data_IF_647517303228
#
_entry.id   IF_647517303228
#
_cell.length_a   1.000
_cell.length_b   1.000
_cell.length_c   1.000
_cell.angle_alpha   90.00
_cell.angle_beta   90.00
_cell.angle_gamma   90.00
#
_symmetry.space_group_name_H-M   'P 1'
#
loop_
_entity.id
_entity.type
_entity.pdbx_description
1 polymer ?
#
# COMPACT_ATOMS: atom_id res chain seq x y z
N UNK A 1 12.91 7.11 -10.72
CA UNK A 1 13.20 6.20 -11.40
C UNK A 1 12.42 4.67 -10.47
N UNK A 2 11.76 4.15 -11.46
CA UNK A 2 11.11 3.09 -10.62
C UNK A 2 12.01 1.88 -10.36
N UNK A 3 12.08 2.07 -9.03
CA UNK A 3 13.03 0.93 -8.58
C UNK A 3 11.63 -0.77 -8.84
N UNK A 4 12.08 -1.47 -9.40
CA UNK A 4 11.33 -2.60 -9.42
C UNK A 4 11.86 -3.28 -7.73
N UNK A 5 10.47 -3.48 -7.26
CA UNK A 5 10.31 -3.71 -5.70
C UNK A 5 9.82 -5.64 -5.93
N UNK A 6 10.32 -6.65 -4.74
CA UNK A 6 9.36 -7.94 -4.39
C UNK A 6 8.96 -7.25 -2.98
N UNK A 7 7.47 -7.33 -2.72
CA UNK A 7 7.26 -7.13 -1.41
C UNK A 7 7.41 -8.30 -0.35
N UNK A 8 8.09 -7.93 0.71
CA UNK A 8 8.60 -8.94 1.35
C UNK A 8 7.59 -9.15 2.86
N UNK A 9 7.38 -9.66 4.08
CA UNK A 9 6.54 -9.42 5.27
C UNK A 9 7.51 -10.11 6.14
N UNK A 10 7.86 -9.50 7.31
CA UNK A 10 8.89 -10.58 8.23
C UNK A 10 8.08 -10.15 9.92
N UNK A 11 7.52 -11.18 10.18
CA UNK A 11 6.58 -11.21 11.27
C UNK A 11 5.32 -10.46 10.82
N UNK A 12 4.82 -10.67 9.43
CA UNK A 12 3.66 -10.07 9.62
C UNK A 12 3.76 -8.35 8.84
N UNK A 13 4.91 -7.86 9.28
CA UNK A 13 4.94 -6.21 8.72
C UNK A 13 5.92 -6.00 7.58
N UNK A 14 5.67 -5.27 7.09
CA UNK A 14 6.72 -4.54 5.76
C UNK A 14 7.60 -3.79 6.24
N UNK A 15 9.15 -3.52 5.88
CA UNK A 15 9.65 -2.40 5.73
C UNK A 15 8.91 -1.41 5.68
N UNK A 16 9.34 -0.47 6.39
CA UNK A 16 8.76 1.37 6.09
C UNK A 16 8.82 1.66 5.03
N UNK A 17 9.90 1.42 5.05
CA UNK A 17 9.91 2.09 3.34
C UNK A 17 8.82 1.43 2.17
N UNK A 18 8.54 0.33 2.43
CA UNK A 18 7.73 0.03 1.24
C UNK A 18 6.12 0.52 1.77
N UNK A 19 5.85 1.65 2.68
CA UNK A 19 4.84 1.98 2.51
C UNK A 19 4.57 3.14 1.60
N UNK A 20 3.46 3.59 0.98
CA UNK A 20 3.48 5.17 0.48
C UNK A 20 1.76 5.93 1.22
N UNK A 21 2.09 7.00 1.49
CA UNK A 21 1.23 7.56 2.20
C UNK A 21 -0.08 8.30 1.12
N UNK A 22 -1.08 8.07 0.97
CA UNK A 22 -2.54 8.85 0.36
C UNK A 22 -3.33 9.65 1.61
N UNK A 23 -3.73 10.71 0.69
CA UNK A 23 -4.50 11.09 1.35
C UNK A 23 -4.91 13.07 0.48
N UNK A 24 -6.39 13.15 1.78
CA UNK A 24 -7.27 14.34 1.09
C UNK A 24 -7.41 15.75 1.74
N UNK A 25 -6.32 15.41 2.58
CA UNK A 25 -5.91 16.91 3.22
C UNK A 25 -6.51 16.51 5.31
N UNK A 26 -7.90 15.80 4.87
CA UNK A 26 -8.77 15.87 6.21
C UNK A 26 -8.24 13.87 6.75
N UNK A 27 -7.74 12.73 6.11
CA UNK A 27 -6.98 12.07 6.34
C UNK A 27 -5.53 11.57 6.19
N UNK A 28 -5.35 10.38 6.03
CA UNK A 28 -3.90 10.01 5.43
C UNK A 28 -4.17 7.66 5.82
N UNK A 29 -3.96 7.70 4.46
CA UNK A 29 -3.65 5.64 4.53
C UNK A 29 -2.52 5.86 4.09
N UNK A 30 -1.58 4.49 4.58
CA UNK A 30 -0.75 4.23 4.09
C UNK A 30 -0.64 2.28 3.45
N UNK A 31 -0.02 2.25 2.44
CA UNK A 31 -0.59 1.51 1.36
C UNK A 31 1.08 1.26 1.28
N UNK A 32 0.98 -0.43 1.65
CA UNK A 32 2.19 -1.29 1.34
C UNK A 32 2.57 -1.69 -0.18
N UNK A 33 3.55 -1.79 -0.44
CA UNK A 33 3.50 -2.56 -1.60
C UNK A 33 3.63 -3.54 -2.30
N UNK A 34 2.82 -4.22 -1.61
CA UNK A 34 2.21 -5.60 -1.50
C UNK A 34 0.51 -5.64 -1.87
N UNK A 35 0.11 -4.02 -2.07
CA UNK A 35 -1.29 -3.46 -1.97
C UNK A 35 -2.17 -3.71 -0.81
N UNK A 36 -1.41 -3.99 0.27
CA UNK A 36 -2.42 -3.91 1.61
C UNK A 36 -2.75 -2.29 1.82
N UNK A 37 -3.55 -1.54 2.47
CA UNK A 37 -4.18 -0.57 3.66
C UNK A 37 -3.81 -1.13 4.61
N UNK A 38 -2.19 -0.95 4.99
CA UNK A 38 -1.98 -1.81 6.65
C UNK A 38 -2.56 -0.25 7.47
N UNK A 39 -2.55 0.62 7.54
CA UNK A 39 -3.08 2.03 8.35
C UNK A 39 -3.97 2.82 7.93
N UNK A 40 -5.28 2.77 8.11
CA UNK A 40 -5.63 4.14 8.39
C UNK A 40 -6.56 4.70 9.09
N UNK A 41 -6.50 5.86 9.45
CA UNK A 41 -7.70 6.74 10.59
C UNK A 41 -8.32 7.42 9.84
N UNK A 42 -9.50 7.03 10.06
CA UNK A 42 -10.81 7.67 9.45
C UNK A 42 -12.14 7.76 10.20
N UNK A 43 -12.77 8.96 9.95
CA UNK A 43 -12.48 9.98 8.96
C UNK A 43 -11.91 10.93 8.83
N UNK A 44 -11.03 11.16 10.30
CA UNK A 44 -10.18 12.32 10.55
C UNK A 44 -8.98 11.44 10.85
N UNK A 45 -7.60 12.14 10.81
CA UNK A 45 -6.11 11.91 10.76
C UNK A 45 -6.22 11.43 12.59
N UNK A 46 -6.67 12.42 13.62
CA UNK A 46 -6.77 11.91 14.71
C UNK A 46 -7.55 10.70 15.37
N UNK A 47 -8.63 10.50 14.05
CA UNK A 47 -9.91 9.43 14.55
C UNK A 47 -8.96 7.76 14.59
N UNK A 48 -9.37 7.03 15.69
CA UNK A 48 -8.96 5.12 16.02
C UNK A 48 -8.88 5.11 14.34
N UNK A 49 -7.35 4.29 14.60
CA UNK A 49 -7.18 3.52 13.20
C UNK A 49 -8.35 2.41 12.85
N UNK A 50 -9.10 2.72 11.81
CA UNK A 50 -9.99 1.74 10.56
C UNK A 50 -9.35 0.62 10.45
N UNK A 51 -8.08 0.83 10.03
CA UNK A 51 -6.96 -0.26 9.61
C UNK A 51 -5.73 0.16 10.80
N UNK A 52 -5.03 -1.33 11.29
CA UNK A 52 -4.19 -1.14 12.37
C UNK A 52 -2.84 -2.24 12.05
N UNK A 53 -2.99 -2.96 11.04
CA UNK A 53 -1.68 -3.87 10.38
C UNK A 53 -0.58 -3.50 10.75
N UNK A 54 -0.49 -2.26 10.36
CA UNK A 54 1.08 -1.67 10.54
C UNK A 54 1.61 -1.73 12.00
N UNK A 55 0.80 -1.95 13.49
CA UNK A 55 0.39 -1.41 14.54
C UNK A 55 0.96 -3.08 15.04
N UNK A 56 0.01 -3.99 14.39
CA UNK A 56 -0.56 -5.36 14.81
C UNK A 56 -0.73 -6.02 13.66
N UNK A 57 -0.06 -7.55 13.47
CA UNK A 57 0.11 -8.35 12.02
C UNK A 57 -1.33 -8.44 12.29
N UNK A 58 -2.16 -8.81 12.86
CA UNK A 58 -3.56 -9.57 12.75
C UNK A 58 -4.35 -8.19 13.04
N UNK A 59 -4.39 -7.03 12.99
CA UNK A 59 -5.02 -5.91 13.05
C UNK A 59 -5.78 -5.60 11.68
N UNK A 60 -6.48 -4.88 11.30
CA UNK A 60 -7.50 -5.10 10.09
C UNK A 60 -7.19 -4.16 8.72
N UNK A 61 -7.51 -4.64 8.04
CA UNK A 61 -6.42 -4.06 6.71
C UNK A 61 -7.95 -4.71 5.64
N UNK A 62 -7.53 -3.66 4.15
CA UNK A 62 -8.06 -4.20 3.38
C UNK A 62 -7.05 -4.32 1.83
N UNK A 63 -6.87 -5.39 1.07
CA UNK A 63 -6.53 -5.52 0.23
C UNK A 63 -6.50 -6.17 -1.13
N UNK A 64 -5.93 -5.44 -2.23
CA UNK A 64 -6.18 -5.79 -3.26
C UNK A 64 -4.62 -6.00 -3.85
N UNK A 65 -4.62 -7.28 -4.10
CA UNK A 65 -3.11 -8.16 -4.51
C UNK A 65 -3.09 -9.31 -5.20
N UNK A 66 -2.24 -9.35 -5.89
CA UNK A 66 -2.06 -10.31 -6.80
C UNK A 66 -1.83 -11.93 -6.40
N UNK A 67 -2.67 -13.06 -6.70
CA UNK A 67 -3.24 -14.26 -6.07
C UNK A 67 -1.59 -15.18 -6.53
N UNK A 68 -0.70 -14.65 -7.54
CA UNK A 68 0.67 -15.63 -7.91
C UNK A 68 1.74 -14.79 -7.24
N UNK A 69 3.06 -14.57 -7.49
CA UNK A 69 4.17 -14.37 -7.17
C UNK A 69 4.14 -12.97 -8.28
N UNK A 70 4.77 -11.94 -7.50
CA UNK A 70 4.99 -10.75 -8.26
C UNK A 70 6.00 -9.73 -7.98
N UNK A 71 6.15 -8.89 -8.36
CA UNK A 71 7.20 -7.75 -8.13
C UNK A 71 5.90 -6.26 -8.69
N UNK A 72 6.58 -5.39 -8.56
CA UNK A 72 5.97 -3.86 -8.43
C UNK A 72 6.81 -3.10 -8.92
N UNK A 73 6.31 -2.11 -9.69
CA UNK A 73 6.97 -0.59 -9.75
C UNK A 73 5.54 0.18 -9.45
N UNK A 74 6.38 1.25 -8.76
CA UNK A 74 5.24 2.31 -8.19
C UNK A 74 6.19 3.95 -8.06
N UNK A 75 4.72 4.71 -8.31
CA UNK A 75 5.25 6.04 -8.39
C UNK A 75 3.68 6.93 -8.16
N UNK A 76 3.80 8.17 -7.50
CA UNK A 76 3.26 8.79 -7.47
C UNK A 76 2.84 9.69 -8.43
N UNK A 77 1.74 9.64 -9.43
CA UNK A 77 1.62 10.74 -10.56
C UNK A 77 2.13 11.70 -10.62
N UNK A 78 2.60 12.47 -11.77
CA UNK A 78 2.83 14.08 -11.91
C UNK A 78 1.81 15.03 -10.78
N UNK A 79 2.38 15.77 -10.13
CA UNK A 79 1.76 17.08 -9.66
C UNK A 79 0.50 16.04 -9.09
N UNK A 80 0.36 15.01 -8.36
CA UNK A 80 -1.22 14.29 -7.71
C UNK A 80 -0.28 13.84 -6.50
N UNK A 81 -1.45 13.77 -5.75
CA UNK A 81 -1.04 12.36 -4.60
C UNK A 81 -1.54 10.98 -4.62
N UNK A 82 -2.17 10.94 -6.14
CA UNK A 82 -2.76 9.70 -6.90
C UNK A 82 -1.07 8.85 -7.09
N UNK A 83 -1.43 7.48 -5.84
CA UNK A 83 -0.32 6.19 -6.34
C UNK A 83 -0.25 5.37 -7.49
N UNK A 84 0.10 5.21 -8.26
CA UNK A 84 0.14 4.24 -9.01
C UNK A 84 0.92 2.94 -8.73
N UNK A 85 0.34 1.99 -8.71
CA UNK A 85 0.97 0.77 -8.29
C UNK A 85 1.00 -0.08 -9.60
N UNK A 86 1.72 -0.84 -10.26
CA UNK A 86 2.09 -1.72 -11.22
C UNK A 86 2.34 -3.13 -10.57
N UNK A 87 1.32 -3.67 -10.45
CA UNK A 87 1.82 -5.49 -10.37
C UNK A 87 2.02 -6.25 -11.70
N UNK A 88 3.29 -6.82 -11.50
CA UNK A 88 3.58 -7.75 -12.38
C UNK A 88 3.94 -9.28 -12.26
N UNK A 89 3.36 -10.33 -12.65
CA UNK A 89 3.26 -11.65 -12.56
C UNK A 89 3.59 -12.41 -13.98
N UNK A 90 4.18 -13.64 -13.75
CA UNK A 90 4.76 -14.43 -14.71
C UNK A 90 3.42 -14.15 -16.14
N UNK A 91 2.31 -14.01 -16.10
CA UNK A 91 0.96 -13.97 -16.46
C UNK A 91 1.01 -12.93 -16.73
N UNK A 92 0.92 -11.78 -16.79
CA UNK A 92 0.11 -10.60 -16.62
C UNK A 92 1.16 -9.31 -16.03
N UNK A 93 0.04 -7.93 -16.17
CA UNK A 93 0.53 -6.92 -15.87
C UNK A 93 -1.14 -6.27 -15.15
N UNK A 94 -1.30 -5.76 -14.29
CA UNK A 94 -2.08 -5.12 -13.52
C UNK A 94 -2.04 -3.50 -13.28
N UNK A 95 -2.92 -1.96 -13.30
CA UNK A 95 -2.37 -1.35 -12.62
C UNK A 95 -3.64 -0.98 -11.48
N UNK A 96 -3.19 -0.63 -10.56
CA UNK A 96 -3.94 0.24 -9.46
C UNK A 96 -3.78 1.56 -9.24
N UNK A 97 -4.87 1.78 -8.73
CA UNK A 97 -4.74 3.59 -8.91
C UNK A 97 -5.20 4.11 -7.43
N UNK A 98 -5.25 4.68 -6.37
CA UNK A 98 -5.23 4.73 -5.42
C UNK A 98 -5.63 6.34 -4.96
#
# INVERSE_FOLDING_TARGET
MLHSLKPERTDGFLPLEHYAAIGNGRSVALIGADGSIDWWCAPDLDSPPLFNRLHDAEGGRFSVTPVEPFRIERRYRQNSNVLETVFVTDSGRARVTE
#
